data_IF_513950491552
#
_entry.id   IF_513950491552
#
_cell.length_a   1.000
_cell.length_b   1.000
_cell.length_c   1.000
_cell.angle_alpha   90.00
_cell.angle_beta   90.00
_cell.angle_gamma   90.00
#
_symmetry.space_group_name_H-M   'P 1'
#
loop_
_entity.id
_entity.type
_entity.pdbx_description
1 polymer ?
#
# COMPACT_ATOMS: atom_id res chain seq x y z
N UNK A 1 11.10 -44.25 11.60
CA UNK A 1 9.18 -44.88 11.26
C UNK A 1 8.31 -44.32 11.58
N UNK A 2 8.28 -44.17 13.06
CA UNK A 2 6.81 -43.67 14.02
C UNK A 2 6.69 -42.36 14.08
N UNK A 3 7.92 -41.37 14.08
CA UNK A 3 7.75 -39.99 13.47
C UNK A 3 7.09 -39.82 12.56
N UNK A 4 7.75 -40.46 11.73
CA UNK A 4 7.16 -39.93 10.03
C UNK A 4 5.82 -40.25 9.59
N UNK A 5 5.15 -41.44 10.46
CA UNK A 5 3.53 -41.26 10.21
C UNK A 5 3.21 -40.31 11.36
N UNK A 6 3.61 -40.07 12.10
CA UNK A 6 3.13 -38.61 12.97
C UNK A 6 3.02 -37.85 12.59
N UNK A 7 3.86 -37.42 11.43
CA UNK A 7 3.76 -35.80 11.23
C UNK A 7 3.50 -36.23 9.07
N UNK A 8 3.10 -37.36 8.40
CA UNK A 8 2.56 -37.77 7.15
C UNK A 8 3.84 -37.53 6.48
N UNK A 9 5.23 -37.98 6.68
CA UNK A 9 6.44 -38.12 5.98
C UNK A 9 5.86 -38.43 4.50
N UNK A 10 5.79 -37.78 3.46
CA UNK A 10 5.78 -38.41 2.14
C UNK A 10 7.28 -38.73 1.28
N UNK A 11 8.45 -38.16 1.86
CA UNK A 11 9.74 -38.20 1.16
C UNK A 11 10.53 -37.49 1.81
N UNK A 12 11.86 -38.24 1.85
CA UNK A 12 12.70 -37.80 2.67
C UNK A 12 14.32 -37.70 1.99
N UNK A 13 14.78 -37.45 1.60
CA UNK A 13 16.09 -37.38 0.97
C UNK A 13 17.52 -37.02 1.64
N UNK A 14 18.82 -37.39 1.49
CA UNK A 14 19.81 -35.99 1.66
C UNK A 14 19.65 -34.62 0.79
N UNK A 15 20.14 -34.07 1.36
CA UNK A 15 20.06 -32.39 1.21
C UNK A 15 21.52 -32.81 -0.16
N UNK A 16 22.41 -33.07 0.28
CA UNK A 16 23.96 -33.21 -0.43
C UNK A 16 24.37 -34.61 -0.12
N UNK A 17 23.42 -35.21 -1.22
CA UNK A 17 23.84 -36.82 -1.09
C UNK A 17 25.46 -37.67 -1.50
N UNK A 18 25.97 -36.27 -1.83
CA UNK A 18 27.62 -36.51 -2.43
C UNK A 18 28.75 -36.01 -1.30
N UNK A 19 28.23 -35.52 -0.18
CA UNK A 19 28.68 -35.44 0.58
C UNK A 19 29.02 -36.34 1.66
N UNK A 20 30.14 -36.43 1.99
CA UNK A 20 31.08 -36.89 3.55
C UNK A 20 31.03 -36.18 4.53
N UNK A 21 30.93 -36.99 5.97
CA UNK A 21 31.22 -36.49 6.93
C UNK A 21 33.13 -36.19 7.37
N UNK A 22 33.43 -35.31 7.55
CA UNK A 22 34.87 -34.86 7.64
C UNK A 22 35.73 -35.68 8.26
N UNK A 23 36.63 -35.96 7.78
CA UNK A 23 37.64 -36.83 8.64
C UNK A 23 37.87 -36.43 9.47
N UNK A 24 38.13 -35.17 10.05
CA UNK A 24 38.59 -34.09 11.41
C UNK A 24 37.44 -33.42 11.73
N UNK A 25 36.96 -33.70 13.01
CA UNK A 25 36.06 -32.70 13.22
C UNK A 25 36.56 -31.29 13.32
N UNK A 26 37.64 -30.44 13.19
CA UNK A 26 38.22 -29.44 13.43
C UNK A 26 39.52 -29.16 12.34
N UNK A 27 39.73 -27.96 11.98
CA UNK A 27 40.32 -27.32 11.30
C UNK A 27 41.74 -27.13 12.02
N UNK A 28 42.77 -26.92 11.59
CA UNK A 28 44.28 -26.62 12.03
C UNK A 28 44.01 -25.02 13.67
N UNK A 29 43.01 -24.32 13.08
CA UNK A 29 42.39 -23.70 14.13
C UNK A 29 42.11 -23.75 15.02
N UNK A 30 41.61 -24.98 15.06
CA UNK A 30 40.39 -25.51 16.68
C UNK A 30 38.77 -25.18 16.07
N UNK A 31 38.76 -24.71 14.75
CA UNK A 31 37.03 -24.26 14.33
C UNK A 31 36.18 -25.56 13.85
N UNK A 32 35.40 -25.73 14.50
CA UNK A 32 34.80 -27.20 13.96
C UNK A 32 34.27 -27.04 12.37
N UNK A 33 34.10 -28.36 11.76
CA UNK A 33 34.00 -28.20 10.26
C UNK A 33 32.48 -28.67 10.20
N UNK A 34 31.48 -27.88 9.39
CA UNK A 34 30.03 -28.24 8.83
C UNK A 34 30.13 -29.77 8.85
N UNK A 35 29.39 -30.52 9.00
CA UNK A 35 29.61 -31.84 8.53
C UNK A 35 27.26 -31.90 7.60
N UNK A 36 27.70 -30.86 6.47
CA UNK A 36 26.37 -31.11 5.61
C UNK A 36 26.13 -32.33 5.01
N UNK A 37 26.71 -33.35 5.41
CA UNK A 37 25.93 -35.02 4.80
C UNK A 37 25.11 -35.92 5.95
N UNK A 38 25.09 -35.18 7.21
CA UNK A 38 23.90 -35.09 8.01
C UNK A 38 22.13 -34.29 7.85
N UNK A 39 22.76 -33.62 6.65
CA UNK A 39 21.09 -32.67 6.51
C UNK A 39 20.47 -33.56 5.31
N UNK A 40 18.85 -33.31 6.11
CA UNK A 40 17.89 -34.26 5.19
C UNK A 40 16.89 -32.95 5.24
N UNK A 41 16.49 -33.30 3.77
CA UNK A 41 15.11 -32.70 3.41
C UNK A 41 13.86 -33.46 3.69
N UNK A 42 12.76 -32.85 3.97
CA UNK A 42 11.80 -33.61 4.55
C UNK A 42 10.14 -32.95 3.71
N UNK A 43 9.42 -34.13 3.16
CA UNK A 43 8.38 -33.42 2.64
C UNK A 43 7.56 -33.74 3.27
N UNK A 44 6.15 -33.45 3.80
CA UNK A 44 5.40 -34.22 4.62
C UNK A 44 3.78 -33.38 3.82
N UNK A 45 2.88 -34.53 3.92
CA UNK A 45 1.44 -33.98 3.97
C UNK A 45 0.61 -33.93 5.26
N UNK A 46 0.11 -33.26 5.66
CA UNK A 46 -0.35 -32.87 6.91
C UNK A 46 -1.39 -31.65 7.44
N UNK A 47 -2.42 -32.05 7.86
CA UNK A 47 -3.20 -30.48 8.63
C UNK A 47 -2.53 -29.77 9.64
N UNK A 48 -1.57 -30.11 10.24
CA UNK A 48 -0.18 -29.52 10.99
C UNK A 48 0.22 -28.64 10.27
N UNK A 49 0.36 -27.32 11.25
CA UNK A 49 1.28 -25.85 11.15
C UNK A 49 2.32 -26.42 10.86
N UNK A 50 3.32 -25.51 10.27
CA UNK A 50 4.94 -26.17 10.31
C UNK A 50 5.43 -26.33 11.48
N UNK A 51 5.46 -24.87 12.35
CA UNK A 51 5.75 -25.03 13.88
C UNK A 51 5.21 -26.53 14.48
N UNK A 52 4.44 -27.31 14.31
CA UNK A 52 3.83 -28.25 15.08
C UNK A 52 4.40 -29.15 14.65
N UNK A 53 4.67 -29.85 13.04
CA UNK A 53 5.24 -31.13 11.88
C UNK A 53 6.33 -30.61 13.21
N UNK A 54 7.03 -29.33 13.23
CA UNK A 54 8.73 -29.23 13.88
C UNK A 54 8.82 -29.83 14.91
N UNK A 55 8.36 -29.31 15.89
CA UNK A 55 7.76 -29.69 17.36
C UNK A 55 8.05 -30.56 17.50
N UNK A 56 6.89 -31.61 16.55
CA UNK A 56 6.69 -33.02 16.79
C UNK A 56 8.07 -34.08 16.03
N UNK A 57 8.86 -33.75 15.62
CA UNK A 57 10.10 -34.19 14.80
C UNK A 57 11.24 -33.76 15.94
N UNK A 58 11.67 -32.96 16.37
CA UNK A 58 12.25 -32.23 17.90
C UNK A 58 11.98 -33.84 18.41
N UNK A 59 10.76 -33.91 18.58
CA UNK A 59 10.31 -34.84 19.94
C UNK A 59 10.86 -36.46 20.20
N UNK A 60 11.65 -36.80 18.41
CA UNK A 60 12.02 -37.69 18.53
C UNK A 60 13.49 -38.01 19.11
N UNK A 61 14.37 -36.68 19.55
CA UNK A 61 15.17 -37.22 19.95
C UNK A 61 16.61 -37.64 19.42
N UNK A 62 16.40 -37.32 18.08
CA UNK A 62 17.52 -37.94 16.88
C UNK A 62 18.28 -36.73 15.82
N UNK A 63 17.46 -35.70 15.78
CA UNK A 63 17.46 -34.26 15.35
C UNK A 63 18.20 -33.63 15.96
N UNK A 64 19.36 -32.82 15.88
CA UNK A 64 20.01 -31.89 16.10
C UNK A 64 19.03 -30.83 16.01
N UNK A 65 18.78 -30.37 15.26
CA UNK A 65 17.40 -29.30 14.79
C UNK A 65 16.40 -29.57 13.48
N UNK A 66 15.02 -29.16 13.51
CA UNK A 66 14.69 -28.99 12.35
C UNK A 66 13.78 -27.80 12.28
N UNK A 67 13.75 -27.14 10.98
CA UNK A 67 13.46 -25.87 10.61
C UNK A 67 12.73 -26.11 9.34
N UNK A 68 12.14 -24.61 8.67
CA UNK A 68 11.30 -24.55 7.53
C UNK A 68 12.78 -24.75 6.30
N UNK A 69 12.37 -24.85 5.30
CA UNK A 69 13.44 -25.08 4.01
C UNK A 69 12.62 -24.33 3.69
N UNK A 70 13.31 -22.59 3.84
CA UNK A 70 12.60 -21.49 2.92
C UNK A 70 13.24 -21.48 1.44
N UNK A 71 12.30 -21.36 0.79
CA UNK A 71 13.11 -21.37 -1.13
C UNK A 71 12.84 -19.98 -0.91
N UNK A 72 14.00 -19.00 -1.02
CA UNK A 72 14.63 -17.85 -1.24
C UNK A 72 14.13 -17.19 -3.02
N UNK A 73 12.94 -16.54 -3.03
CA UNK A 73 12.77 -15.83 -3.92
C UNK A 73 14.01 -14.57 -4.98
N UNK A 74 13.99 -14.66 -5.93
CA UNK A 74 14.68 -13.13 -6.19
C UNK A 74 13.39 -12.31 -6.16
N UNK A 75 14.22 -10.86 -5.79
CA UNK A 75 13.64 -9.81 -4.94
C UNK A 75 13.08 -8.92 -6.41
N UNK A 76 11.99 -8.76 -6.80
CA UNK A 76 11.54 -8.55 -7.59
C UNK A 76 11.89 -6.92 -7.52
N UNK A 77 12.20 -5.99 -8.94
CA UNK A 77 12.68 -4.50 -8.48
C UNK A 77 12.27 -4.02 -9.87
N UNK A 78 11.29 -2.75 -9.77
CA UNK A 78 10.78 -2.69 -11.04
C UNK A 78 11.77 -1.68 -11.96
N UNK A 79 11.29 -1.68 -12.88
CA UNK A 79 12.88 -0.70 -13.78
C UNK A 79 12.40 0.74 -14.18
N UNK A 80 11.90 1.21 -13.04
CA UNK A 80 11.73 2.60 -13.06
C UNK A 80 13.00 3.72 -12.09
N UNK A 81 13.44 4.78 -13.00
CA UNK A 81 14.76 4.46 -12.49
C UNK A 81 14.61 5.23 -10.88
N UNK A 82 13.90 6.00 -10.38
CA UNK A 82 13.64 6.14 -8.56
C UNK A 82 12.88 4.96 -8.49
N UNK A 83 12.10 4.49 -8.49
CA UNK A 83 12.12 2.93 -7.54
C UNK A 83 13.15 2.51 -6.78
N UNK A 84 13.88 2.94 -6.39
CA UNK A 84 15.17 2.23 -5.78
C UNK A 84 14.89 3.14 -4.34
N UNK A 85 16.01 2.45 -3.38
CA UNK A 85 16.04 2.52 -2.11
C UNK A 85 16.38 4.29 -1.25
N UNK A 86 16.88 4.63 -2.60
CA UNK A 86 18.03 6.02 -2.51
C UNK A 86 16.71 7.37 -2.40
N UNK A 87 16.29 6.92 -3.79
CA UNK A 87 14.98 8.24 -4.46
C UNK A 87 13.90 7.75 -3.39
N UNK A 88 13.29 6.68 -3.97
CA UNK A 88 12.32 5.98 -3.30
C UNK A 88 12.41 5.41 -1.53
N UNK A 89 12.98 5.32 -0.80
CA UNK A 89 12.86 4.84 0.00
C UNK A 89 11.58 4.37 1.26
N UNK A 90 10.96 4.99 1.30
CA UNK A 90 9.69 4.51 1.80
C UNK A 90 8.85 3.57 1.11
N UNK A 91 9.40 2.81 -0.53
CA UNK A 91 9.03 1.93 -0.89
C UNK A 91 10.02 0.23 -0.34
N UNK A 92 11.37 0.83 0.36
CA UNK A 92 12.09 0.14 0.70
C UNK A 92 11.35 -0.32 2.50
N UNK A 93 11.11 0.73 3.17
CA UNK A 93 11.09 0.69 4.58
C UNK A 93 9.07 -0.02 4.17
N UNK A 94 8.53 0.04 4.15
CA UNK A 94 6.84 -0.61 3.86
C UNK A 94 7.45 -1.76 3.08
N UNK A 95 8.49 -2.38 2.68
CA UNK A 95 8.88 -3.69 2.09
C UNK A 95 8.04 -3.95 0.86
N UNK A 96 7.73 -3.10 0.05
CA UNK A 96 7.06 -3.22 -1.51
C UNK A 96 7.26 -4.13 -2.16
N UNK A 97 8.51 -3.75 -2.28
CA UNK A 97 9.52 -5.04 -3.03
C UNK A 97 8.66 -6.38 -3.09
N UNK A 98 9.12 -6.73 -1.85
CA UNK A 98 8.63 -8.15 -1.73
C UNK A 98 7.34 -8.56 -1.95
N UNK A 99 6.45 -6.78 -1.06
CA UNK A 99 5.00 -7.77 -1.74
C UNK A 99 4.78 -7.79 -2.72
N UNK A 100 5.20 -7.00 -3.74
CA UNK A 100 4.90 -7.08 -5.23
C UNK A 100 5.59 -8.68 -5.77
N UNK A 101 6.69 -9.07 -5.46
CA UNK A 101 6.62 -10.62 -5.59
C UNK A 101 5.57 -11.42 -5.25
N UNK A 102 4.71 -10.86 -4.28
CA UNK A 102 3.03 -11.69 -4.15
C UNK A 102 1.95 -11.47 -4.87
N UNK A 103 1.69 -10.03 -4.88
CA UNK A 103 0.61 -9.33 -5.74
C UNK A 103 1.10 -7.91 -6.13
N UNK A 104 0.82 -7.91 -7.13
CA UNK A 104 1.10 -6.36 -7.87
C UNK A 104 -0.20 -5.19 -8.26
N UNK A 105 -0.98 -5.76 -7.43
CA UNK A 105 -2.22 -5.01 -7.60
C UNK A 105 -2.86 -5.37 -9.22
N UNK A 106 -4.16 -4.78 -9.34
CA UNK A 106 -4.68 -4.84 -10.31
C UNK A 106 -5.61 -3.14 -10.87
N UNK A 107 -5.96 -3.47 -12.17
CA UNK A 107 -6.54 -2.11 -12.80
C UNK A 107 -7.42 -1.94 -12.29
N UNK A 108 -8.64 -2.86 -11.30
CA UNK A 108 -10.05 -3.14 -11.20
C UNK A 108 -10.00 -2.81 -10.17
N UNK A 109 -8.97 -2.64 -9.21
CA UNK A 109 -8.95 -1.53 -7.86
C UNK A 109 -8.65 -0.20 -8.79
N UNK A 110 -9.30 0.67 -7.93
CA UNK A 110 -9.10 1.96 -8.21
C UNK A 110 -8.88 2.76 -6.61
N UNK A 111 -8.25 3.56 -6.56
CA UNK A 111 -8.14 4.89 -5.38
C UNK A 111 -8.42 5.80 -5.63
N UNK A 112 -9.64 6.74 -5.21
CA UNK A 112 -10.14 7.91 -5.19
C UNK A 112 -8.63 8.81 -4.72
N UNK A 113 -8.44 9.85 -5.59
CA UNK A 113 -7.49 10.43 -4.44
C UNK A 113 -8.18 12.27 -4.72
N UNK A 114 -8.91 12.26 -3.66
CA UNK A 114 -9.63 13.80 -3.06
C UNK A 114 -8.94 14.91 -2.93
N UNK A 115 -8.44 15.61 -3.56
CA UNK A 115 -6.90 16.51 -3.24
C UNK A 115 -7.45 17.81 -4.06
N UNK A 116 -6.07 18.68 -4.42
CA UNK A 116 -5.88 19.94 -5.12
C UNK A 116 -5.83 19.67 -6.83
N UNK A 117 -6.30 18.96 -7.06
CA UNK A 117 -5.70 18.35 -8.74
C UNK A 117 -4.95 17.52 -9.10
N UNK A 118 -4.84 17.24 -10.69
CA UNK A 118 -4.02 16.41 -10.43
C UNK A 118 -3.13 17.22 -12.48
N UNK A 119 -1.94 16.00 -12.88
CA UNK A 119 -1.24 16.24 -14.05
C UNK A 119 -1.95 15.31 -14.85
N UNK A 120 -3.05 15.06 -15.62
CA UNK A 120 -3.63 14.20 -16.22
C UNK A 120 -2.84 14.20 -17.53
N UNK A 121 -1.81 14.48 -17.82
CA UNK A 121 -1.02 14.83 -18.91
C UNK A 121 0.76 14.19 -18.25
N UNK A 122 1.02 13.61 -16.67
CA UNK A 122 2.23 13.59 -16.25
C UNK A 122 2.55 12.26 -16.85
N UNK A 123 3.47 11.76 -18.00
CA UNK A 123 3.90 10.51 -18.26
C UNK A 123 3.63 9.23 -17.15
N UNK A 124 4.03 9.50 -16.21
CA UNK A 124 4.30 8.70 -14.51
C UNK A 124 2.51 8.21 -14.17
N UNK A 125 1.45 9.46 -14.55
CA UNK A 125 0.07 9.12 -14.09
C UNK A 125 -0.78 8.71 -15.24
N UNK A 126 -0.44 9.13 -16.43
CA UNK A 126 -1.36 8.90 -17.48
C UNK A 126 -2.41 7.85 -17.79
N UNK A 127 -1.54 6.15 -17.97
CA UNK A 127 -2.02 5.42 -17.78
C UNK A 127 -2.62 4.69 -16.78
N UNK A 128 -2.11 5.41 -15.52
CA UNK A 128 -2.69 4.56 -14.30
C UNK A 128 -4.18 5.55 -14.00
N UNK A 129 -4.95 6.46 -14.23
CA UNK A 129 -5.81 6.98 -14.45
C UNK A 129 -6.95 6.10 -14.77
N UNK A 130 -8.03 6.55 -13.83
CA UNK A 130 -9.37 5.40 -14.13
C UNK A 130 -10.01 5.93 -15.17
N UNK A 131 -10.56 5.86 -16.24
CA UNK A 131 -11.18 6.27 -16.83
C UNK A 131 -12.78 5.89 -17.42
N UNK A 132 -13.87 6.80 -17.32
CA UNK A 132 -15.14 6.33 -17.41
C UNK A 132 -15.44 6.34 -18.79
N UNK A 133 -15.30 5.47 -19.21
CA UNK A 133 -15.87 4.72 -20.84
C UNK A 133 -17.09 5.03 -20.92
N UNK A 134 -18.24 4.79 -20.24
CA UNK A 134 -19.89 5.28 -20.48
C UNK A 134 -19.60 6.71 -20.55
N UNK A 135 -18.70 7.83 -20.23
CA UNK A 135 -19.31 9.38 -20.52
C UNK A 135 -18.60 9.76 -21.20
N UNK A 136 -18.09 9.61 -22.41
CA UNK A 136 -16.93 10.55 -23.45
C UNK A 136 -17.00 11.72 -23.44
N UNK A 137 -16.08 12.45 -24.01
CA UNK A 137 -16.11 13.77 -23.86
C UNK A 137 -16.82 14.51 -24.97
N UNK A 138 -17.70 14.62 -24.94
CA UNK A 138 -18.86 15.03 -26.14
C UNK A 138 -20.20 16.28 -25.79
N UNK A 139 -19.72 16.73 -24.66
CA UNK A 139 -20.83 17.39 -24.13
C UNK A 139 -21.91 17.11 -23.68
N UNK A 140 -22.34 15.71 -23.60
CA UNK A 140 -23.36 15.12 -22.80
C UNK A 140 -22.96 14.30 -21.43
N UNK A 141 -23.56 13.90 -20.67
CA UNK A 141 -23.93 13.04 -19.70
C UNK A 141 -24.42 11.58 -20.00
N UNK A 142 -23.26 11.23 -20.90
CA UNK A 142 -23.82 9.74 -21.40
C UNK A 142 -24.50 8.86 -20.46
N UNK A 143 -24.21 8.15 -19.24
CA UNK A 143 -23.97 7.59 -18.29
C UNK A 143 -25.15 8.35 -17.46
N UNK A 144 -25.97 9.45 -17.47
CA UNK A 144 -26.73 9.82 -16.40
C UNK A 144 -26.31 9.98 -14.95
N UNK A 145 -25.89 9.96 -14.40
CA UNK A 145 -24.94 10.47 -13.11
C UNK A 145 -24.72 11.67 -12.96
N UNK A 146 -24.43 12.54 -13.12
CA UNK A 146 -25.11 14.07 -13.11
C UNK A 146 -23.90 15.00 -13.15
N UNK A 147 -23.07 13.72 -14.13
CA UNK A 147 -21.16 14.93 -14.32
C UNK A 147 -21.09 14.67 -16.37
N UNK A 148 -21.25 15.49 -16.79
CA UNK A 148 -21.03 15.42 -17.64
C UNK A 148 -19.69 15.46 -18.36
N UNK A 149 -19.42 14.73 -19.35
CA UNK A 149 -17.93 14.40 -19.90
C UNK A 149 -16.85 14.21 -18.73
N UNK A 150 -17.35 13.50 -17.53
CA UNK A 150 -16.22 13.08 -16.47
C UNK A 150 -15.26 11.98 -16.67
N UNK A 151 -14.70 11.81 -17.49
CA UNK A 151 -13.69 11.21 -18.33
C UNK A 151 -12.50 10.58 -17.78
N UNK A 152 -12.17 11.83 -17.27
CA UNK A 152 -10.62 11.86 -16.51
C UNK A 152 -10.80 11.66 -14.99
N UNK A 153 -12.20 12.10 -14.55
CA UNK A 153 -12.71 12.57 -13.30
C UNK A 153 -13.49 13.64 -13.21
N UNK A 154 -13.27 14.19 -12.13
CA UNK A 154 -14.07 15.36 -11.88
C UNK A 154 -13.57 16.51 -10.91
N UNK A 155 -13.58 18.05 -11.66
CA UNK A 155 -12.76 19.31 -10.21
C UNK A 155 -14.42 19.67 -9.86
N UNK A 156 -15.06 19.15 -8.46
CA UNK A 156 -15.87 19.75 -7.38
C UNK A 156 -16.13 20.93 -7.27
N UNK A 157 -14.48 21.39 -6.80
CA UNK A 157 -14.35 22.69 -6.50
C UNK A 157 -15.03 23.95 -7.39
N UNK A 158 -14.68 23.69 -8.70
CA UNK A 158 -15.16 24.47 -10.07
C UNK A 158 -16.45 23.77 -10.96
N UNK A 159 -16.67 22.85 -10.34
CA UNK A 159 -17.93 21.88 -11.13
C UNK A 159 -17.91 21.69 -12.47
N UNK A 160 -16.55 21.49 -13.17
CA UNK A 160 -16.50 21.01 -14.69
C UNK A 160 -15.47 19.81 -14.33
N UNK A 161 -14.80 18.90 -15.65
CA UNK A 161 -14.80 18.02 -16.19
C UNK A 161 -13.24 17.90 -16.04
N UNK A 162 -12.53 18.78 -15.75
CA UNK A 162 -11.14 19.53 -15.85
C UNK A 162 -10.51 18.88 -13.95
N UNK A 163 -10.24 17.93 -13.83
CA UNK A 163 -9.52 17.73 -12.76
C UNK A 163 -7.83 18.35 -12.25
N UNK A 164 -7.72 19.13 -13.17
CA UNK A 164 -6.37 18.98 -13.34
C UNK A 164 -5.99 20.58 -12.90
N UNK A 165 -4.82 20.32 -11.72
CA UNK A 165 -4.10 21.42 -10.81
C UNK A 165 -4.15 22.78 -11.00
N UNK A 166 -4.08 23.89 -10.44
CA UNK A 166 -3.75 25.25 -11.00
C UNK A 166 -3.11 25.95 -10.02
N UNK A 167 -3.55 25.70 -8.62
CA UNK A 167 -2.48 26.39 -8.15
C UNK A 167 -1.40 25.95 -6.55
N UNK A 168 -1.97 24.81 -6.61
CA UNK A 168 -1.43 23.60 -5.74
C UNK A 168 -1.37 22.17 -6.33
N UNK A 169 -0.06 22.03 -6.78
CA UNK A 169 0.43 20.39 -7.05
C UNK A 169 0.46 19.46 -5.75
N UNK A 170 -0.09 19.92 -4.83
CA UNK A 170 -0.40 19.15 -3.86
C UNK A 170 -0.93 17.22 -3.94
N UNK A 171 -2.09 17.52 -4.76
CA UNK A 171 -2.67 16.04 -5.43
C UNK A 171 -1.74 15.20 -6.22
N UNK A 172 -0.99 16.23 -7.33
CA UNK A 172 -0.51 15.59 -8.24
C UNK A 172 0.69 14.66 -7.63
N UNK A 173 1.57 15.06 -6.61
CA UNK A 173 2.34 14.62 -5.42
C UNK A 173 1.81 13.13 -5.25
N UNK A 174 0.55 13.51 -4.56
CA UNK A 174 0.04 12.47 -3.91
C UNK A 174 -0.66 10.93 -4.64
N UNK A 175 -0.99 11.89 -5.92
CA UNK A 175 -1.49 10.25 -6.53
C UNK A 175 0.14 9.55 -6.94
N UNK A 176 0.97 10.25 -7.55
CA UNK A 176 2.31 9.35 -7.95
C UNK A 176 2.35 8.20 -6.29
N UNK A 177 2.41 9.16 -5.39
CA UNK A 177 2.83 7.79 -4.02
C UNK A 177 1.86 6.91 -4.30
N UNK A 178 0.63 6.72 -4.32
CA UNK A 178 -0.01 5.57 -4.52
C UNK A 178 -0.34 5.34 -5.84
N UNK A 179 -0.06 5.71 -6.99
CA UNK A 179 -0.57 5.25 -8.33
C UNK A 179 0.33 5.58 -9.22
N UNK A 180 1.78 6.13 -9.12
CA UNK A 180 2.75 6.31 -10.07
C UNK A 180 2.83 5.05 -11.19
N UNK A 181 2.75 4.86 -12.28
CA UNK A 181 3.04 3.77 -13.35
C UNK A 181 4.38 3.35 -12.97
N UNK A 182 4.22 1.64 -12.45
CA UNK A 182 5.50 0.82 -12.66
C UNK A 182 5.94 0.16 -13.92
N UNK A 183 7.23 -0.14 -13.81
CA UNK A 183 7.59 -0.85 -15.03
C UNK A 183 7.40 -0.37 -16.51
N UNK A 184 7.72 1.06 -16.44
CA UNK A 184 7.48 1.72 -17.35
C UNK A 184 8.89 2.41 -18.16
N UNK A 185 9.87 2.28 -17.84
CA UNK A 185 11.19 2.79 -18.06
C UNK A 185 11.43 4.54 -17.49
N UNK A 186 10.41 4.54 -16.58
CA UNK A 186 10.13 6.53 -16.29
C UNK A 186 10.09 6.97 -14.69
N UNK A 187 10.62 7.75 -14.18
CA UNK A 187 10.11 8.07 -13.14
C UNK A 187 10.70 7.07 -11.94
N UNK A 188 9.09 6.98 -10.97
CA UNK A 188 9.12 6.16 -9.74
C UNK A 188 7.60 5.31 -9.98
N UNK A 189 7.89 4.27 -9.12
CA UNK A 189 6.44 3.21 -8.74
C UNK A 189 5.63 3.95 -7.68
N UNK A 190 4.37 3.83 -8.10
CA UNK A 190 2.91 3.88 -6.83
C UNK A 190 2.85 2.49 -6.06
N UNK A 191 2.98 2.34 -4.61
CA UNK A 191 2.73 1.81 -3.68
C UNK A 191 1.71 0.87 -4.58
N UNK A 192 1.04 0.98 -5.23
CA UNK A 192 -0.82 0.73 -5.75
C UNK A 192 -0.20 -0.33 -6.92
N UNK A 193 1.16 -0.28 -7.31
CA UNK A 193 1.50 -0.52 -8.69
C UNK A 193 0.82 -0.17 -9.61
N UNK A 194 -0.21 -1.80 -10.02
CA UNK A 194 -1.14 -1.43 -11.07
C UNK A 194 -2.97 -1.01 -10.58
N UNK A 195 -2.42 -0.67 -9.77
CA UNK A 195 -4.22 -0.18 -9.29
C UNK A 195 -4.22 1.40 -9.94
N UNK A 196 -5.11 1.66 -9.99
CA UNK A 196 -5.74 2.26 -10.99
C UNK A 196 -6.16 3.51 -10.24
N UNK A 197 -6.14 4.95 -10.33
CA UNK A 197 -6.34 6.57 -9.10
C UNK A 197 -7.46 6.64 -10.55
N UNK A 198 -8.25 7.28 -9.40
CA UNK A 198 -9.71 8.20 -10.27
C UNK A 198 -9.58 9.65 -9.61
N UNK A 199 -8.76 10.46 -10.26
CA UNK A 199 -8.49 12.15 -9.92
C UNK A 199 -10.11 12.72 -9.74
N UNK A 200 -10.02 13.50 -8.36
CA UNK A 200 -11.29 14.16 -7.55
C UNK A 200 -10.74 15.52 -7.15
N UNK A 201 -10.68 16.38 -8.11
CA UNK A 201 -10.15 17.43 -7.63
C UNK A 201 -11.46 18.17 -6.44
N UNK A 202 -11.20 18.83 -5.50
CA UNK A 202 -11.73 19.47 -4.40
C UNK A 202 -11.41 20.93 -3.95
N UNK A 203 -10.76 21.67 -4.74
CA UNK A 203 -10.11 22.64 -4.59
C UNK A 203 -10.69 23.50 -5.62
N UNK A 204 -10.87 25.15 -5.05
CA UNK A 204 -11.56 25.60 -6.11
C UNK A 204 -10.37 26.43 -6.91
N UNK A 205 -10.14 27.69 -7.75
CA UNK A 205 -9.25 28.31 -8.21
C UNK A 205 -7.83 29.43 -7.78
N UNK A 206 -8.54 29.16 -6.03
CA UNK A 206 -7.48 29.83 -5.27
C UNK A 206 -6.35 28.29 -4.50
N UNK A 207 -6.98 26.61 -4.75
CA UNK A 207 -6.46 26.28 -4.20
C UNK A 207 -7.30 25.75 -2.74
N UNK A 208 -8.18 26.76 -2.36
CA UNK A 208 -8.69 26.46 -1.01
C UNK A 208 -9.96 24.67 -0.98
N UNK A 209 -9.58 24.15 -0.30
CA UNK A 209 -10.22 22.68 -0.09
C UNK A 209 -11.72 22.84 0.25
N UNK A 210 -12.83 23.35 -0.83
CA UNK A 210 -14.14 24.05 -0.65
C UNK A 210 -15.33 22.72 -0.75
N UNK A 211 -14.78 21.65 -1.19
CA UNK A 211 -15.98 20.66 -1.90
C UNK A 211 -15.42 18.93 -1.35
N UNK A 212 -14.11 19.34 -0.36
CA UNK A 212 -13.90 17.73 0.33
C UNK A 212 -14.44 16.69 0.96
N UNK A 213 -15.76 17.08 2.01
CA UNK A 213 -16.79 15.87 1.60
C UNK A 213 -17.24 15.25 0.47
N UNK A 214 -17.51 16.24 -0.43
CA UNK A 214 -18.78 15.73 -1.74
C UNK A 214 -17.26 15.36 -2.36
N UNK A 215 -15.89 15.45 -2.18
CA UNK A 215 -14.73 14.38 -3.22
C UNK A 215 -14.99 12.73 -2.38
N UNK A 216 -15.22 12.56 -1.01
CA UNK A 216 -15.24 11.31 -0.92
C UNK A 216 -16.81 10.59 -1.30
N UNK A 217 -17.67 11.48 -1.02
CA UNK A 217 -19.01 10.63 -2.01
C UNK A 217 -18.92 10.33 -3.31
N UNK A 218 -18.46 11.46 -3.99
CA UNK A 218 -18.00 11.59 -5.49
C UNK A 218 -16.77 10.07 -5.65
N UNK A 219 -16.17 9.81 -5.42
CA UNK A 219 -15.02 8.72 -5.25
C UNK A 219 -16.15 7.03 -5.22
N UNK A 220 -16.59 7.59 -3.94
CA UNK A 220 -17.33 5.93 -3.39
C UNK A 220 -18.24 5.75 -4.53
N UNK A 221 -19.05 6.48 -5.12
CA UNK A 221 -19.89 6.51 -6.36
C UNK A 221 -19.76 6.20 -7.76
N UNK A 222 -18.56 6.68 -7.82
CA UNK A 222 -17.45 6.55 -8.82
C UNK A 222 -16.55 5.12 -8.99
N UNK A 223 -16.83 3.85 -8.19
CA UNK A 223 -16.65 2.58 -8.01
C UNK A 223 -14.98 2.81 -7.29
N UNK A 224 -14.52 3.85 -6.62
CA UNK A 224 -13.20 3.64 -5.82
C UNK A 224 -13.49 2.50 -4.35
N UNK A 225 -12.37 1.85 -4.77
CA UNK A 225 -12.48 0.85 -3.37
C UNK A 225 -11.62 1.29 -2.32
N UNK A 226 -10.60 2.68 -2.12
CA UNK A 226 -9.96 2.92 -1.39
C UNK A 226 -9.99 4.67 -1.79
N UNK A 227 -10.61 5.28 -1.07
CA UNK A 227 -10.57 6.79 -1.05
C UNK A 227 -9.52 7.43 -0.19
N UNK A 228 -8.40 8.14 -0.76
CA UNK A 228 -7.13 8.60 0.14
C UNK A 228 -7.67 10.52 0.29
N UNK A 229 -7.53 11.05 1.66
CA UNK A 229 -7.68 11.96 1.88
C UNK A 229 -6.30 12.73 2.50
N UNK A 230 -5.60 13.03 1.66
CA UNK A 230 -4.38 13.84 2.15
C UNK A 230 -4.85 15.26 2.75
N UNK A 231 -5.65 15.55 3.33
CA UNK A 231 -6.22 16.72 3.81
C UNK A 231 -6.89 16.76 5.37
N UNK A 232 -6.99 17.61 5.87
CA UNK A 232 -8.18 17.90 7.19
C UNK A 232 -7.67 19.05 7.96
N UNK A 233 -8.60 19.00 9.11
CA UNK A 233 -8.58 20.75 9.85
C UNK A 233 -10.15 20.55 10.29
N UNK A 234 -10.33 21.38 11.15
CA UNK A 234 -11.16 22.00 11.43
C UNK A 234 -12.11 20.77 12.30
N UNK A 235 -13.24 21.07 12.97
CA UNK A 235 -14.22 20.40 13.94
C UNK A 235 -14.91 19.36 13.64
N UNK A 236 -14.99 18.31 14.55
CA UNK A 236 -16.39 17.29 13.85
C UNK A 236 -17.51 17.89 13.68
N UNK A 237 -17.92 17.07 12.55
CA UNK A 237 -19.38 17.32 12.52
C UNK A 237 -20.54 16.04 12.10
N UNK A 238 -21.47 16.25 12.36
CA UNK A 238 -22.52 15.11 11.95
C UNK A 238 -22.54 14.81 10.66
N UNK A 239 -22.39 15.98 9.33
CA UNK A 239 -22.35 15.82 8.24
C UNK A 239 -21.17 15.08 7.38
N UNK A 240 -19.89 15.71 7.88
CA UNK A 240 -18.55 14.49 7.85
C UNK A 240 -18.47 12.84 8.06
N UNK A 241 -19.49 12.99 9.52
CA UNK A 241 -19.58 11.82 9.85
C UNK A 241 -20.31 10.87 8.63
N UNK A 242 -21.25 11.16 8.61
CA UNK A 242 -22.52 10.45 7.26
C UNK A 242 -21.86 10.52 5.96
N UNK A 243 -21.06 11.04 5.73
CA UNK A 243 -20.17 10.91 4.61
C UNK A 243 -19.35 10.00 4.53
N UNK A 244 -18.64 9.85 5.77
CA UNK A 244 -17.64 8.90 5.83
C UNK A 244 -18.56 7.57 6.11
N UNK A 245 -19.75 7.07 7.15
CA UNK A 245 -20.42 6.32 7.31
C UNK A 245 -20.51 5.98 6.07
N UNK A 246 -21.23 7.04 4.61
CA UNK A 246 -22.17 6.74 3.30
C UNK A 246 -20.94 5.64 2.19
N UNK A 247 -19.47 6.20 2.60
CA UNK A 247 -18.45 5.81 2.11
C UNK A 247 -18.05 4.50 2.17
N UNK A 248 -18.34 4.40 3.84
CA UNK A 248 -17.52 2.82 4.65
C UNK A 248 -18.80 2.12 4.19
N UNK A 249 -19.64 2.40 4.89
CA UNK A 249 -21.04 1.30 4.97
C UNK A 249 -21.73 0.44 3.96
N UNK A 250 -22.25 1.93 2.97
CA UNK A 250 -23.15 1.73 1.94
C UNK A 250 -22.08 1.34 0.53
N UNK A 251 -21.14 1.89 1.12
CA UNK A 251 -20.08 1.77 -0.76
C UNK A 251 -19.04 1.07 -0.63
N UNK A 252 -18.64 0.26 0.68
CA UNK A 252 -17.92 -0.75 1.16
C UNK A 252 -16.10 -0.08 0.75
N UNK A 253 -16.27 1.23 0.95
CA UNK A 253 -15.01 1.74 0.50
C UNK A 253 -13.98 2.10 1.54
N UNK A 254 -12.65 2.17 1.86
CA UNK A 254 -11.52 1.96 3.00
C UNK A 254 -11.44 3.84 2.47
N UNK A 255 -11.75 4.38 3.85
CA UNK A 255 -10.90 6.08 3.56
C UNK A 255 -10.01 6.12 4.37
N UNK A 256 -8.90 6.68 3.93
CA UNK A 256 -7.26 6.30 4.48
C UNK A 256 -7.28 7.99 4.56
N UNK A 257 -6.88 8.26 5.69
CA UNK A 257 -6.90 9.91 5.75
C UNK A 257 -5.35 9.89 6.19
N UNK A 258 -5.01 11.40 6.25
CA UNK A 258 -3.43 12.14 6.80
C UNK A 258 -3.98 12.46 8.30
N UNK A 259 -3.19 11.38 9.26
CA UNK A 259 -3.25 12.56 10.31
C UNK A 259 -3.07 13.48 10.77
N UNK A 260 -2.73 14.70 10.11
CA UNK A 260 -2.17 16.15 10.22
C UNK A 260 -0.81 15.88 11.16
N UNK A 261 -0.28 18.05 10.66
CA UNK A 261 1.21 17.94 10.89
C UNK A 261 1.66 18.81 11.70
N UNK A 262 0.58 18.90 13.18
CA UNK A 262 0.65 20.11 13.70
C UNK A 262 1.39 19.35 15.26
N UNK A 263 1.66 18.62 15.45
CA UNK A 263 2.31 17.40 16.56
C UNK A 263 1.88 17.70 17.78
N UNK A 264 0.33 17.21 17.65
CA UNK A 264 -0.20 17.27 18.60
C UNK A 264 -0.92 15.53 18.87
N UNK A 265 -1.34 15.48 20.15
CA UNK A 265 -2.14 14.33 20.57
C UNK A 265 -4.13 14.80 20.63
N UNK A 266 -4.40 14.72 19.77
CA UNK A 266 -5.73 15.21 19.51
C UNK A 266 -6.55 15.02 18.18
N UNK A 267 -7.99 14.96 17.98
CA UNK A 267 -8.48 14.78 17.23
C UNK A 267 -8.36 15.45 15.68
N UNK A 268 -7.70 15.29 14.56
CA UNK A 268 -7.66 15.88 13.22
C UNK A 268 -8.81 14.90 12.51
N UNK A 269 -9.98 15.93 11.89
CA UNK A 269 -10.72 15.58 10.62
C UNK A 269 -10.41 15.73 9.76
N UNK A 270 -10.68 14.68 8.54
CA UNK A 270 -11.68 13.32 8.73
C UNK A 270 -10.96 11.92 9.62
N UNK A 271 -9.44 11.81 9.83
CA UNK A 271 -8.83 11.06 9.93
C UNK A 271 -9.27 10.87 11.43
N UNK A 272 -9.88 11.69 12.31
CA UNK A 272 -10.43 11.06 13.64
C UNK A 272 -11.89 10.76 13.36
N UNK A 273 -12.92 10.55 12.14
CA UNK A 273 -13.98 10.17 12.07
C UNK A 273 -14.02 8.36 12.64
N UNK A 274 -15.15 7.79 12.91
CA UNK A 274 -15.02 6.45 12.92
C UNK A 274 -15.09 5.92 11.50
N UNK A 275 -14.36 4.61 11.44
CA UNK A 275 -14.00 3.72 10.20
C UNK A 275 -13.41 4.51 9.62
N UNK A 276 -12.51 5.41 9.61
CA UNK A 276 -11.36 5.99 8.95
C UNK A 276 -10.26 5.23 9.32
N UNK A 277 -9.22 5.19 8.24
CA UNK A 277 -7.87 4.38 8.84
C UNK A 277 -6.86 6.00 8.31
N UNK A 278 -6.54 6.15 9.70
CA UNK A 278 -5.78 7.26 9.93
C UNK A 278 -4.30 7.16 9.88
N UNK A 279 -3.29 7.69 9.17
CA UNK A 279 -2.04 7.57 8.59
C UNK A 279 -1.30 8.65 9.43
N UNK A 280 -0.37 8.03 10.50
CA UNK A 280 0.82 8.90 10.87
C UNK A 280 2.07 8.98 10.16
N UNK A 281 3.45 9.51 10.18
CA UNK A 281 4.09 9.87 9.53
C UNK A 281 5.27 9.78 10.13
N UNK A 282 6.42 8.96 9.12
CA UNK A 282 7.77 8.57 10.02
C UNK A 282 8.52 8.88 8.89
N UNK A 283 10.15 8.75 9.50
CA UNK A 283 11.21 9.39 8.70
C UNK A 283 11.88 7.75 8.31
N UNK A 284 12.59 8.07 7.33
CA UNK A 284 13.78 6.97 6.81
C UNK A 284 13.91 5.97 7.77
N UNK A 285 14.35 6.51 8.94
CA UNK A 285 15.26 5.53 9.75
C UNK A 285 13.63 4.94 10.97
N UNK A 286 12.78 5.11 10.19
CA UNK A 286 11.26 4.67 11.12
C UNK A 286 10.85 5.02 12.53
N UNK A 287 11.42 6.15 12.44
CA UNK A 287 10.64 7.30 13.92
C UNK A 287 9.71 8.24 13.68
N UNK A 288 8.46 8.32 14.42
CA UNK A 288 7.77 9.72 14.39
C UNK A 288 8.18 10.63 13.89
N UNK A 289 8.10 11.32 12.65
CA UNK A 289 8.48 12.17 12.25
C UNK A 289 7.73 13.93 12.74
N UNK A 290 8.82 14.66 13.22
CA UNK A 290 8.97 15.72 14.79
C UNK A 290 7.07 16.19 14.30
N UNK A 291 6.66 16.80 13.14
CA UNK A 291 5.60 17.24 12.76
C UNK A 291 4.25 16.54 12.74
N UNK A 292 4.30 15.21 12.72
CA UNK A 292 3.35 14.09 12.53
C UNK A 292 2.32 14.23 13.80
N UNK A 293 1.29 14.45 13.93
CA UNK A 293 -0.16 14.00 14.41
C UNK A 293 0.12 12.86 15.13
N UNK A 294 0.54 12.54 16.33
CA UNK A 294 -0.23 11.34 17.36
C UNK A 294 -1.29 10.80 18.21
N UNK A 295 -1.14 9.46 19.07
CA UNK A 295 -2.02 9.32 20.15
C UNK A 295 -2.85 8.41 19.67
N UNK A 296 -4.45 8.30 20.01
CA UNK A 296 -5.43 7.26 19.73
C UNK A 296 -5.79 6.84 18.68
N UNK A 297 -5.85 8.26 17.98
CA UNK A 297 -6.67 8.60 16.61
C UNK A 297 -5.42 7.84 15.63
N UNK A 298 -4.49 8.10 15.78
CA UNK A 298 -3.24 7.28 14.81
C UNK A 298 -3.14 5.53 14.64
N UNK A 299 -3.89 5.32 13.66
CA UNK A 299 -4.25 3.79 13.59
C UNK A 299 -3.21 3.23 12.71
N UNK A 300 -2.13 3.35 11.65
CA UNK A 300 -1.01 2.73 11.36
C UNK A 300 -0.27 4.25 10.98
N UNK A 301 1.29 4.03 10.54
CA UNK A 301 1.87 4.91 10.27
C UNK A 301 3.00 4.28 8.99
N UNK A 302 3.18 5.31 8.10
CA UNK A 302 4.10 5.41 7.21
C UNK A 302 4.89 6.24 6.68
N UNK A 303 6.17 5.75 5.89
CA UNK A 303 6.95 7.10 5.66
C UNK A 303 6.46 8.10 4.99
N UNK A 304 6.86 9.24 5.26
CA UNK A 304 6.49 10.46 4.44
C UNK A 304 7.12 11.35 4.67
N UNK A 305 8.25 11.54 5.03
CA UNK A 305 9.38 12.15 5.37
C UNK A 305 10.47 12.54 4.34
N UNK A 306 10.94 13.79 3.55
CA UNK A 306 11.03 13.64 2.15
C UNK A 306 11.04 12.33 1.05
N UNK A 307 9.73 12.23 1.17
CA UNK A 307 9.72 11.26 0.03
C UNK A 307 9.36 11.79 -1.46
N UNK A 308 10.23 11.09 -1.97
CA UNK A 308 9.94 11.80 -4.04
C UNK A 308 8.43 11.14 -4.78
N UNK A 309 8.23 11.84 -5.14
CA UNK A 309 7.26 11.67 -6.28
C UNK A 309 6.72 12.95 -7.39
N UNK A 310 5.91 12.45 -8.15
CA UNK A 310 5.77 13.19 -9.63
C UNK A 310 5.31 14.51 -9.42
N UNK A 311 5.51 15.28 -10.24
CA UNK A 311 5.12 16.26 -9.89
C UNK A 311 5.40 17.49 -11.58
N UNK A 312 3.88 18.41 -11.49
CA UNK A 312 4.17 18.97 -12.82
C UNK A 312 4.72 19.01 -13.58
N UNK A 313 4.54 18.72 -14.83
CA UNK A 313 5.91 19.22 -16.60
C UNK A 313 6.79 18.11 -16.18
N UNK A 314 6.20 16.88 -15.38
CA UNK A 314 6.94 15.40 -16.00
C UNK A 314 8.63 15.62 -15.22
N UNK A 315 8.26 16.44 -14.01
CA UNK A 315 9.01 16.12 -12.58
C UNK A 315 8.80 15.53 -11.77
N UNK A 316 9.79 15.18 -11.06
CA UNK A 316 9.63 14.85 -9.14
C UNK A 316 10.51 15.25 -8.55
N UNK A 317 9.65 15.53 -7.22
CA UNK A 317 10.02 16.08 -6.02
C UNK A 317 9.92 15.43 -5.03
N UNK A 318 10.51 15.70 -3.84
CA UNK A 318 10.35 15.29 -2.51
C UNK A 318 8.97 16.22 -1.60
N UNK A 319 8.81 15.79 -1.07
CA UNK A 319 7.63 16.33 -0.25
C UNK A 319 7.85 15.74 1.36
N UNK A 320 7.17 16.36 2.60
CA UNK A 320 7.34 15.63 3.67
C UNK A 320 5.70 16.35 4.66
N UNK A 321 4.91 15.02 4.97
CA UNK A 321 3.88 15.19 6.23
C UNK A 321 2.73 13.95 6.11
N UNK A 322 2.06 13.90 6.92
CA UNK A 322 1.22 12.68 7.00
C UNK A 322 0.61 12.77 5.41
N UNK A 323 0.50 13.99 4.65
CA UNK A 323 -0.47 13.35 3.25
C UNK A 323 1.00 13.19 2.16
N UNK A 324 1.96 12.96 2.80
CA UNK A 324 2.68 11.58 1.62
C UNK A 324 2.79 10.46 2.33
N UNK A 325 2.51 10.09 3.97
CA UNK A 325 1.89 8.27 4.26
C UNK A 325 0.64 8.26 3.90
N UNK A 326 -0.32 8.75 4.09
CA UNK A 326 -1.30 8.73 3.30
C UNK A 326 -1.57 7.93 2.25
N UNK A 327 -0.94 8.52 0.66
CA UNK A 327 -1.38 7.62 -0.17
C UNK A 327 -0.48 6.81 -0.48
N UNK A 328 0.71 6.04 0.34
CA UNK A 328 1.22 5.35 0.50
C UNK A 328 1.12 4.01 1.08
N UNK A 329 -0.22 4.07 2.42
CA UNK A 329 -1.01 3.74 2.90
C UNK A 329 -2.15 2.60 2.12
N UNK A 330 -2.58 4.09 0.96
CA UNK A 330 -3.79 3.74 0.35
C UNK A 330 -3.25 3.47 -0.71
N UNK A 331 -1.79 3.01 -1.48
CA UNK A 331 -1.47 2.07 -2.49
C UNK A 331 -1.23 0.75 -2.02
N UNK A 332 -0.89 0.78 -0.60
CA UNK A 332 -1.07 -0.81 -0.06
C UNK A 332 -1.89 -1.56 0.21
N UNK A 333 -3.51 -0.45 1.06
CA UNK A 333 -4.72 -0.97 0.52
C UNK A 333 -5.44 -1.45 -0.74
N UNK A 334 -4.68 -1.16 -1.71
CA UNK A 334 -5.49 -1.50 -2.90
C UNK A 334 -4.48 -2.90 -3.35
N UNK A 335 -2.81 -2.96 -2.57
CA UNK A 335 -2.48 -4.31 -2.89
C UNK A 335 -3.28 -5.41 -1.80
N UNK A 336 -3.58 -5.21 -0.74
CA UNK A 336 -4.57 -5.83 0.26
C UNK A 336 -5.98 -6.28 -1.01
N UNK A 337 -6.28 -5.29 -0.71
CA UNK A 337 -7.95 -5.34 -1.69
C UNK A 337 -7.85 -7.03 -2.48
N UNK A 338 -6.83 -6.21 -3.46
CA UNK A 338 -6.44 -6.96 -4.96
C UNK A 338 -5.89 -8.29 -3.82
N UNK A 339 -5.31 -8.91 -3.35
CA UNK A 339 -5.06 -10.25 -2.75
C UNK A 339 -6.02 -10.54 -1.86
N UNK A 340 -7.02 -10.32 -1.32
CA UNK A 340 -8.18 -10.28 -0.58
C UNK A 340 -9.40 -10.07 -1.11
N UNK A 341 -10.06 -9.94 -2.51
CA UNK A 341 -11.32 -9.53 -3.17
C UNK A 341 -12.49 -9.52 -2.34
N UNK A 342 -12.52 -10.43 -1.26
CA UNK A 342 -14.17 -11.04 -0.54
C UNK A 342 -13.93 -9.74 1.01
N UNK A 343 -12.50 -9.22 0.97
CA UNK A 343 -13.06 -8.55 2.23
C UNK A 343 -13.51 -6.66 1.84
N UNK A 344 -14.17 -6.50 2.31
CA UNK A 344 -15.06 -5.12 2.29
C UNK A 344 -13.63 -3.95 2.93
N UNK A 345 -14.01 -2.86 2.65
CA UNK A 345 -12.90 -1.52 2.90
C UNK A 345 -12.48 -1.96 4.18
N UNK A 346 -13.18 -1.78 5.50
CA UNK A 346 -12.86 -1.69 6.86
C UNK A 346 -11.92 -3.57 6.76
N UNK A 347 -12.40 -4.55 6.92
CA UNK A 347 -11.53 -5.89 7.02
C UNK A 347 -10.10 -4.76 6.12
N UNK A 348 -9.87 -4.49 5.16
CA UNK A 348 -8.57 -4.08 4.20
C UNK A 348 -8.00 -3.41 5.23
N UNK A 349 -8.47 -2.36 5.43
CA UNK A 349 -7.44 -1.73 6.98
C UNK A 349 -7.39 -1.95 8.11
N UNK A 350 -8.18 -3.20 8.66
CA UNK A 350 -7.72 -3.62 10.37
C UNK A 350 -6.78 -5.15 9.61
N UNK A 351 -7.25 -5.61 8.66
CA UNK A 351 -5.65 -6.47 8.05
C UNK A 351 -4.41 -5.45 8.27
N UNK A 352 -4.17 -4.40 7.24
CA UNK A 352 -3.07 -3.25 7.55
C UNK A 352 -2.86 -3.47 8.98
N UNK A 353 -4.01 -2.91 9.98
CA UNK A 353 -2.89 -2.31 11.57
C UNK A 353 -2.42 -3.80 11.62
N UNK A 354 -3.11 -4.73 11.97
CA UNK A 354 -2.38 -6.12 12.41
C UNK A 354 -1.45 -6.30 11.65
N UNK A 355 -1.32 -6.00 10.85
CA UNK A 355 -0.08 -7.13 10.06
C UNK A 355 1.31 -5.95 9.58
N UNK A 356 1.19 -4.58 10.29
CA UNK A 356 2.19 -3.66 10.29
C UNK A 356 2.76 -3.79 11.38
N UNK A 357 4.56 -3.44 11.46
CA UNK A 357 4.96 -3.84 12.63
C UNK A 357 4.85 -2.88 13.93
#
# INVERSE_FOLDING_TARGET
VAFANAVGVINLHKKFPLDKSPEKPTNAAGQTYADLSLIYELNYTSTLSIEKAISKLLLSNILVYAEPHFIPKVTYSPNDPLANPTDQYHLQTINAFNAWNVNKGDSAIVIGITDTGNDPTHPDLFNNIKRNYNDIVDGLDNDGDGYTDNYLGWDLGMNDNDPTWQTNAHGVHVSGLSSASADNNLGGAGTGFHCKYLPVKIADANGSLIAAYEGIKYAADHGCQIINCSWGGGGASQYGQDIIDYATINKNCLVVCAAGNNNVDGDFFPAAYNYVLSVGNTTAIDTKQASSNYGYMVDVCAPGDNVNSTWPGSFYVTSSGTSMSSPVVAGAAGIVKNQFPSYNGLQVGERLKITAD
#
